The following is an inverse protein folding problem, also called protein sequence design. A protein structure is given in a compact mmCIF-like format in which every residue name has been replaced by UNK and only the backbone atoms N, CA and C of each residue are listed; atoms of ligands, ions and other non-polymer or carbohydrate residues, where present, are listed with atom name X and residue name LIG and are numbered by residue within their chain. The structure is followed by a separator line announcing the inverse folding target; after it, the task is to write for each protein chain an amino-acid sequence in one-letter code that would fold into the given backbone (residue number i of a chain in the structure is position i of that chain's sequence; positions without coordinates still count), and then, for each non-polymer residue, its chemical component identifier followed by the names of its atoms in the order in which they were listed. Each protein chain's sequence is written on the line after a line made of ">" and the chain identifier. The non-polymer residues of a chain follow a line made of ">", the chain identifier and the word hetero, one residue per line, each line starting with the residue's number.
data_IF_649551964214
#
_entry.id   IF_649551964214
#
_cell.length_a   1.000
_cell.length_b   1.000
_cell.length_c   1.000
_cell.angle_alpha   90.00
_cell.angle_beta   90.00
_cell.angle_gamma   90.00
#
_symmetry.space_group_name_H-M   'P 1'
#
loop_
_entity.id
_entity.type
_entity.pdbx_description
1 polymer ?
#
# COMPACT_ATOMS: atom_id res chain seq x y z
N UNK A 1 -20.80 -14.28 3.86
CA UNK A 1 -19.53 -14.01 3.50
C UNK A 1 -19.84 -14.24 1.85
N UNK A 2 -19.91 -13.03 0.87
CA UNK A 2 -19.92 -13.46 -0.36
C UNK A 2 -18.80 -13.76 -0.99
N UNK A 3 -19.51 -15.48 -1.94
CA UNK A 3 -18.43 -16.29 -2.46
C UNK A 3 -18.02 -15.92 -3.64
N UNK A 4 -18.11 -14.65 -3.55
CA UNK A 4 -17.30 -14.67 -5.26
C UNK A 4 -15.79 -13.46 -5.48
N UNK A 5 -15.54 -13.22 -3.42
CA UNK A 5 -14.06 -12.47 -3.65
C UNK A 5 -13.31 -13.04 -3.59
N UNK A 6 -12.16 -13.69 -4.59
CA UNK A 6 -10.90 -13.57 -4.44
C UNK A 6 -10.19 -12.64 -3.82
N UNK A 7 -9.31 -13.70 -3.07
CA UNK A 7 -8.65 -13.18 -1.67
C UNK A 7 -7.47 -12.93 -3.09
N UNK A 8 -6.33 -11.56 -3.02
CA UNK A 8 -4.97 -11.81 -3.38
C UNK A 8 -4.13 -12.50 -2.49
N UNK A 9 -3.18 -13.23 -2.96
CA UNK A 9 -2.38 -14.16 -3.22
C UNK A 9 -0.97 -13.09 -2.23
N UNK A 10 -0.41 -11.75 -2.86
CA UNK A 10 -0.15 -10.96 -2.35
C UNK A 10 -0.25 -9.79 -2.48
N UNK A 11 -0.61 -9.35 -1.50
CA UNK A 11 -0.58 -7.47 -1.21
C UNK A 11 0.67 -6.34 -0.63
N UNK A 12 1.10 -5.74 -2.13
CA UNK A 12 2.20 -4.51 -1.67
C UNK A 12 1.09 -3.15 -0.57
N UNK A 13 1.48 -3.08 0.34
CA UNK A 13 1.25 -1.86 1.00
C UNK A 13 2.13 -0.50 1.00
N UNK A 14 1.77 0.20 0.28
CA UNK A 14 2.94 1.79 0.10
C UNK A 14 2.55 2.30 1.23
N UNK A 15 3.49 2.16 2.27
CA UNK A 15 3.14 3.37 3.31
C UNK A 15 3.96 4.27 3.37
N UNK A 16 3.47 6.21 3.68
CA UNK A 16 3.92 6.74 3.44
C UNK A 16 3.48 7.41 4.87
N UNK A 17 4.16 8.73 5.25
CA UNK A 17 3.56 10.00 6.11
C UNK A 17 2.56 10.50 5.56
N UNK A 18 1.07 10.95 6.50
CA UNK A 18 0.03 11.80 6.06
C UNK A 18 0.38 13.05 5.44
N UNK A 19 1.30 13.82 6.40
CA UNK A 19 1.80 15.07 5.77
C UNK A 19 2.63 15.26 4.65
N UNK A 20 3.48 13.89 4.10
CA UNK A 20 4.07 13.69 2.61
C UNK A 20 3.23 13.68 1.43
N UNK A 21 1.71 12.42 1.95
CA UNK A 21 0.76 12.53 1.01
C UNK A 21 0.38 13.57 0.76
N UNK A 22 -0.18 14.20 1.58
CA UNK A 22 -0.41 15.90 1.35
C UNK A 22 -0.45 17.25 1.12
N UNK A 23 1.26 16.84 1.18
CA UNK A 23 2.02 17.58 0.14
C UNK A 23 2.35 16.98 -1.18
N UNK A 24 2.31 15.88 -1.08
CA UNK A 24 1.93 15.66 -2.57
C UNK A 24 0.87 15.87 -3.54
N UNK A 25 -0.52 15.38 -2.99
CA UNK A 25 -1.20 15.92 -3.39
C UNK A 25 -1.92 17.66 -3.84
N UNK A 26 -1.14 18.32 -2.50
CA UNK A 26 -1.30 19.85 -2.85
C UNK A 26 -0.54 19.77 -4.25
N UNK A 27 0.52 19.07 -4.60
CA UNK A 27 1.25 19.62 -5.81
C UNK A 27 1.17 19.27 -6.82
N UNK A 28 -0.28 18.75 -6.95
CA UNK A 28 -0.76 18.27 -8.09
C UNK A 28 -2.03 18.97 -8.48
N UNK A 29 -1.94 20.48 -7.85
CA UNK A 29 -2.69 21.33 -7.85
C UNK A 29 -4.14 21.34 -8.37
N UNK A 30 -4.81 20.02 -7.91
CA UNK A 30 -6.17 20.09 -7.82
C UNK A 30 -6.88 20.02 -6.17
N UNK A 31 -8.17 20.48 -6.42
CA UNK A 31 -9.15 20.36 -5.00
C UNK A 31 -9.03 19.29 -4.64
N UNK A 32 -8.26 19.48 -3.16
CA UNK A 32 -8.33 18.55 -1.66
C UNK A 32 -10.06 17.84 -1.76
N UNK A 33 -10.43 16.46 -2.03
CA UNK A 33 -12.02 16.19 -1.86
C UNK A 33 -11.90 16.08 -0.13
N UNK A 34 -13.33 15.68 0.28
CA UNK A 34 -13.71 15.72 2.16
C UNK A 34 -12.50 14.40 2.48
N UNK A 35 -12.23 13.76 1.57
CA UNK A 35 -11.37 12.52 2.51
C UNK A 35 -10.11 12.76 2.41
N UNK A 36 -9.58 13.81 1.38
CA UNK A 36 -7.95 14.24 1.54
C UNK A 36 -7.80 15.31 2.59
N UNK A 37 -8.37 14.79 3.73
CA UNK A 37 -7.70 15.37 5.33
C UNK A 37 -6.96 14.85 5.95
N UNK A 38 -6.09 15.33 6.74
CA UNK A 38 -4.71 14.63 7.81
C UNK A 38 -5.64 13.87 8.33
N UNK A 39 -6.96 14.06 9.35
CA UNK A 39 -7.59 13.21 10.43
C UNK A 39 -7.91 12.03 9.61
N UNK A 40 -8.63 11.83 8.88
CA UNK A 40 -9.21 10.91 7.97
C UNK A 40 -8.02 9.80 7.52
N UNK A 41 -6.88 10.48 6.48
CA UNK A 41 -5.86 9.97 6.33
C UNK A 41 -5.36 8.91 7.06
N UNK A 42 -4.89 9.66 8.31
CA UNK A 42 -4.09 9.37 9.71
C UNK A 42 -4.88 8.15 10.21
N UNK A 43 -6.33 7.80 10.10
CA UNK A 43 -7.10 6.67 10.69
C UNK A 43 -7.44 5.61 9.30
N UNK A 44 -7.38 5.83 8.45
CA UNK A 44 -6.93 5.21 6.85
C UNK A 44 -5.30 3.98 6.89
N UNK A 45 -4.63 5.39 7.34
CA UNK A 45 -3.35 4.87 7.41
C UNK A 45 -3.37 3.55 8.57
N UNK A 46 -3.80 3.71 9.70
CA UNK A 46 -3.71 3.23 11.04
C UNK A 46 -4.63 1.26 10.38
N UNK A 47 -5.77 1.95 9.52
CA UNK A 47 -6.58 0.67 9.33
C UNK A 47 -5.76 -0.43 8.72
N UNK A 48 -5.24 0.21 7.61
CA UNK A 48 -4.12 -0.69 6.41
C UNK A 48 -3.15 -1.41 7.64
N UNK A 49 -2.43 -0.81 8.43
CA UNK A 49 -1.52 -0.78 9.15
C UNK A 49 -1.68 -1.99 9.80
N UNK A 50 -2.86 -1.82 10.77
CA UNK A 50 -3.18 -2.53 10.98
C UNK A 50 -3.74 -4.10 10.51
N UNK A 51 -4.20 -4.31 9.17
CA UNK A 51 -4.50 -4.83 8.50
C UNK A 51 -3.37 -6.06 7.98
N UNK A 52 -2.78 -5.36 7.60
CA UNK A 52 -1.33 -6.18 6.98
C UNK A 52 -0.39 -6.67 8.59
N UNK A 53 -0.86 -6.58 9.55
CA UNK A 53 -0.64 -7.47 10.88
C UNK A 53 -1.59 -9.06 11.20
N UNK A 54 -3.00 -8.77 10.91
CA UNK A 54 -3.90 -9.25 11.19
C UNK A 54 -4.26 -10.19 9.93
N UNK A 55 -4.11 -9.53 8.78
CA UNK A 55 -4.11 -11.12 7.40
C UNK A 55 -3.30 -12.07 7.71
N UNK A 56 -4.24 -13.08 7.11
CA UNK A 56 -4.42 -14.55 7.55
C UNK A 56 -3.84 -15.25 5.89
N UNK A 57 -4.61 -14.37 5.18
CA UNK A 57 -5.20 -15.06 3.78
C UNK A 57 -4.59 -14.54 2.89
N UNK A 58 -3.56 -13.10 3.04
CA UNK A 58 -2.41 -12.73 2.28
C UNK A 58 -0.92 -12.02 2.55
N UNK A 59 0.14 -12.05 2.03
CA UNK A 59 1.20 -12.10 2.20
C UNK A 59 1.60 -10.52 1.68
N UNK A 60 1.09 -10.02 2.91
CA UNK A 60 1.38 -8.48 3.09
C UNK A 60 3.20 -8.10 2.96
N UNK A 61 3.35 -7.62 1.68
CA UNK A 61 5.00 -6.76 1.89
C UNK A 61 4.67 -5.33 2.16
N UNK A 62 5.04 -4.93 3.05
CA UNK A 62 5.18 -3.18 3.93
C UNK A 62 6.18 -2.51 2.98
N UNK A 63 5.97 -1.61 2.03
CA UNK A 63 6.64 -0.47 1.10
C UNK A 63 6.91 0.80 1.29
N UNK A 64 8.00 1.25 2.00
CA UNK A 64 8.56 3.05 2.28
C UNK A 64 7.89 3.19 0.62
N UNK A 65 6.91 3.83 0.77
CA UNK A 65 6.95 5.10 -0.41
C UNK A 65 7.26 6.27 0.10
N UNK A 66 8.55 6.63 1.31
CA UNK A 66 9.21 8.12 0.60
C UNK A 66 10.26 7.77 -0.09
N UNK A 67 10.70 6.58 -0.62
CA UNK A 67 11.68 6.32 -1.86
C UNK A 67 11.22 7.03 -2.84
N UNK A 68 12.07 7.00 -4.28
CA UNK A 68 12.33 7.61 -4.96
C UNK A 68 11.19 6.35 -6.18
N UNK A 69 10.36 6.96 -7.10
CA UNK A 69 9.47 5.78 -7.84
C UNK A 69 10.23 4.45 -8.18
N UNK A 70 11.68 4.87 -9.16
CA UNK A 70 12.87 4.15 -9.49
C UNK A 70 13.23 2.96 -8.35
N UNK A 71 13.19 3.58 -7.23
CA UNK A 71 13.61 2.32 -5.90
C UNK A 71 12.29 1.91 -6.05
N UNK A 72 11.36 2.25 -5.77
CA UNK A 72 10.02 1.36 -5.00
C UNK A 72 9.95 0.75 -6.53
N UNK A 73 9.91 0.71 -7.37
CA UNK A 73 9.25 -0.24 -8.64
C UNK A 73 10.60 -1.51 -8.80
N UNK A 74 11.58 -1.22 -8.10
CA UNK A 74 12.60 -2.14 -8.39
C UNK A 74 12.54 -3.22 -7.29
N UNK A 75 12.43 -2.44 -6.15
CA UNK A 75 11.68 -3.04 -4.97
C UNK A 75 10.33 -4.25 -5.13
N UNK A 76 9.44 -3.69 -5.81
CA UNK A 76 8.05 -4.34 -6.16
C UNK A 76 8.22 -5.41 -7.01
N UNK A 77 9.20 -5.14 -8.18
CA UNK A 77 9.82 -6.10 -8.87
C UNK A 77 10.18 -7.63 -8.63
N UNK A 78 11.55 -6.93 -7.57
CA UNK A 78 11.96 -7.82 -6.99
C UNK A 78 11.10 -9.07 -6.35
N UNK A 79 10.29 -8.59 -5.59
CA UNK A 79 9.43 -9.01 -4.69
C UNK A 79 8.57 -10.18 -5.48
N UNK A 80 7.70 -9.42 -6.40
CA UNK A 80 7.17 -10.40 -7.31
C UNK A 80 7.65 -11.12 -7.98
N UNK A 81 8.74 -11.15 -8.65
CA UNK A 81 9.70 -12.44 -9.02
C UNK A 81 9.65 -13.51 -8.20
N UNK A 82 10.52 -12.87 -6.48
CA UNK A 82 10.62 -13.43 -5.28
C UNK A 82 9.25 -14.56 -5.50
N UNK A 83 8.32 -14.41 -5.50
CA UNK A 83 6.62 -15.17 -5.09
C UNK A 83 6.28 -15.66 -6.31
N UNK A 84 6.72 -15.27 -6.97
CA UNK A 84 6.73 -16.18 -8.53
C UNK A 84 7.47 -17.74 -8.32
N UNK A 85 8.82 -17.35 -8.60
CA UNK A 85 9.56 -18.48 -8.40
C UNK A 85 9.78 -19.55 -7.40
N UNK A 86 8.71 -18.79 -6.14
CA UNK A 86 8.67 -19.95 -4.68
C UNK A 86 7.13 -20.82 -5.11
N UNK A 87 6.06 -19.83 -6.12
CA UNK A 87 4.92 -21.11 -6.39
C UNK A 87 5.39 -21.79 -7.50
N UNK A 88 6.34 -21.75 -8.70
CA UNK A 88 6.58 -22.27 -9.13
C UNK A 88 7.90 -23.83 -8.98
N UNK A 89 7.87 -24.41 -7.86
CA UNK A 89 9.24 -24.83 -7.12
C UNK A 89 8.02 -26.02 -6.22
#
# INVERSE_FOLDING_TARGET
>A
MNRSIRIPDVVFLLDIPVSEAIRRLKAEGRRLTRYENEEYLRRVRGHYLSLSRRARSSRFYLINAMKSKEEIEKELVNLTLRELKQRSS
#
